data_IF_467597144860
#
_entry.id   IF_467597144860
#
_cell.length_a   1.000
_cell.length_b   1.000
_cell.length_c   1.000
_cell.angle_alpha   90.00
_cell.angle_beta   90.00
_cell.angle_gamma   90.00
#
_symmetry.space_group_name_H-M   'P 1'
#
loop_
_entity.id
_entity.type
_entity.pdbx_description
1 polymer ?
2 non-polymer ?
3 non-polymer ?
4 water ?
#
# COMPACT_ATOMS: atom_id res chain seq x y z
N UNK A 8 -6.37 13.78 -27.06
CA UNK A 8 -5.79 13.06 -25.93
C UNK A 8 -5.35 14.03 -24.84
N UNK A 9 -5.53 13.62 -23.56
CA UNK A 9 -5.16 14.44 -22.39
C UNK A 9 -3.64 14.66 -22.33
N UNK A 10 -3.21 15.74 -21.65
CA UNK A 10 -1.79 16.06 -21.53
C UNK A 10 -1.08 15.07 -20.59
N UNK A 11 -0.05 14.31 -21.06
CA UNK A 11 0.66 13.37 -20.17
C UNK A 11 1.20 13.99 -18.89
N UNK A 12 1.29 13.17 -17.81
CA UNK A 12 1.85 13.63 -16.54
C UNK A 12 3.33 13.86 -16.75
N UNK A 13 3.85 14.92 -16.13
CA UNK A 13 5.27 15.28 -16.20
C UNK A 13 5.99 14.81 -14.91
N UNK A 14 5.27 14.14 -14.00
CA UNK A 14 5.80 13.64 -12.74
C UNK A 14 6.78 12.48 -12.91
N UNK A 15 8.02 12.59 -12.37
CA UNK A 15 8.94 11.43 -12.38
C UNK A 15 8.29 10.27 -11.64
N UNK A 16 8.28 9.09 -12.29
CA UNK A 16 7.71 7.85 -11.76
C UNK A 16 8.53 6.66 -12.22
N UNK A 17 8.50 5.58 -11.46
CA UNK A 17 9.12 4.29 -11.77
C UNK A 17 8.39 3.20 -11.02
N UNK A 18 8.31 2.05 -11.64
CA UNK A 18 7.78 0.81 -11.07
C UNK A 18 8.62 -0.26 -11.73
N UNK A 19 9.58 -0.80 -11.01
CA UNK A 19 10.47 -1.83 -11.56
C UNK A 19 10.20 -3.15 -10.88
N UNK A 20 10.35 -4.23 -11.61
CA UNK A 20 10.01 -5.55 -11.11
C UNK A 20 11.23 -6.48 -11.06
N UNK A 21 11.18 -7.54 -10.22
CA UNK A 21 12.28 -8.47 -10.15
C UNK A 21 12.34 -9.32 -11.39
N UNK A 22 13.58 -9.62 -11.85
CA UNK A 22 13.82 -10.50 -13.00
C UNK A 22 13.56 -11.92 -12.56
N UNK A 23 12.47 -12.53 -13.04
CA UNK A 23 12.17 -13.91 -12.64
C UNK A 23 13.14 -14.93 -13.21
N UNK A 24 13.93 -14.55 -14.21
CA UNK A 24 14.91 -15.46 -14.81
C UNK A 24 16.17 -15.53 -13.91
N UNK A 25 16.46 -14.43 -13.16
CA UNK A 25 17.62 -14.26 -12.28
C UNK A 25 17.43 -14.89 -10.90
N UNK A 26 17.29 -16.23 -10.87
CA UNK A 26 17.13 -16.99 -9.62
C UNK A 26 18.43 -16.89 -8.81
N UNK A 27 18.29 -16.74 -7.50
CA UNK A 27 19.37 -16.52 -6.54
C UNK A 27 19.85 -15.08 -6.46
N UNK A 28 19.11 -14.15 -7.07
CA UNK A 28 19.47 -12.73 -7.10
C UNK A 28 18.23 -11.89 -7.07
N UNK A 29 18.38 -10.58 -6.73
CA UNK A 29 17.30 -9.58 -6.78
C UNK A 29 17.68 -8.49 -7.81
N UNK A 30 17.37 -8.78 -9.09
CA UNK A 30 17.68 -7.86 -10.18
C UNK A 30 16.42 -7.12 -10.64
N UNK A 31 16.44 -5.77 -10.58
CA UNK A 31 15.30 -4.95 -10.99
C UNK A 31 15.29 -4.70 -12.49
N UNK A 32 14.10 -4.74 -13.10
CA UNK A 32 13.94 -4.50 -14.53
C UNK A 32 12.88 -3.47 -14.82
N UNK A 33 13.12 -2.61 -15.81
CA UNK A 33 12.13 -1.71 -16.37
C UNK A 33 11.77 -2.29 -17.74
N UNK A 34 12.68 -3.09 -18.31
CA UNK A 34 12.56 -3.76 -19.60
C UNK A 34 11.91 -5.10 -19.36
N UNK A 35 10.62 -5.03 -18.99
CA UNK A 35 9.75 -6.16 -18.67
C UNK A 35 8.32 -5.65 -18.80
N UNK A 36 7.37 -6.52 -19.21
CA UNK A 36 5.98 -6.14 -19.34
C UNK A 36 5.49 -5.56 -18.01
N UNK A 37 4.75 -4.46 -18.04
CA UNK A 37 4.14 -3.83 -16.88
C UNK A 37 5.13 -3.25 -15.86
N UNK A 38 6.31 -2.84 -16.36
CA UNK A 38 7.34 -2.16 -15.58
C UNK A 38 7.62 -0.88 -16.34
N UNK A 39 7.90 0.23 -15.64
CA UNK A 39 8.12 1.51 -16.29
C UNK A 39 9.12 2.43 -15.61
N UNK A 40 9.61 3.39 -16.42
CA UNK A 40 10.44 4.51 -16.04
C UNK A 40 9.86 5.64 -16.83
N UNK A 41 9.56 6.76 -16.19
CA UNK A 41 9.03 7.92 -16.89
C UNK A 41 9.50 9.22 -16.29
N UNK A 42 9.54 10.26 -17.16
CA UNK A 42 9.91 11.65 -16.84
C UNK A 42 11.25 11.78 -16.11
N UNK A 43 12.26 11.11 -16.64
CA UNK A 43 13.64 11.23 -16.19
C UNK A 43 14.17 10.19 -15.21
N UNK A 44 13.29 9.34 -14.63
CA UNK A 44 13.79 8.33 -13.69
C UNK A 44 14.60 7.31 -14.49
N UNK A 45 15.78 6.94 -13.96
CA UNK A 45 16.63 5.94 -14.59
C UNK A 45 16.83 4.78 -13.67
N UNK A 46 17.15 3.62 -14.25
CA UNK A 46 17.54 2.42 -13.55
C UNK A 46 18.97 2.19 -14.01
N UNK A 47 19.90 2.34 -13.09
CA UNK A 47 21.32 2.23 -13.39
C UNK A 47 21.96 1.45 -12.24
N UNK A 48 22.72 0.38 -12.55
CA UNK A 48 23.41 -0.47 -11.57
C UNK A 48 22.45 -0.94 -10.47
N UNK A 49 21.25 -1.38 -10.90
CA UNK A 49 20.21 -1.93 -10.02
C UNK A 49 19.62 -0.90 -9.04
N UNK A 50 19.85 0.38 -9.30
CA UNK A 50 19.34 1.44 -8.46
C UNK A 50 18.47 2.40 -9.25
N UNK A 51 17.47 3.02 -8.58
CA UNK A 51 16.64 4.05 -9.19
C UNK A 51 17.31 5.40 -8.97
N UNK A 52 17.45 6.19 -10.05
CA UNK A 52 18.14 7.49 -10.05
C UNK A 52 17.09 8.56 -10.16
N UNK A 53 17.05 9.45 -9.16
CA UNK A 53 16.09 10.55 -9.01
C UNK A 53 16.48 11.72 -9.94
N UNK A 54 15.58 12.15 -10.88
CA UNK A 54 15.96 13.21 -11.85
C UNK A 54 15.82 14.62 -11.35
N UNK A 55 14.99 14.83 -10.33
CA UNK A 55 14.72 16.16 -9.78
C UNK A 55 14.30 16.11 -8.34
N UNK A 56 14.65 17.17 -7.60
CA UNK A 56 14.41 17.38 -6.19
C UNK A 56 12.90 17.44 -5.90
N UNK A 57 12.49 16.92 -4.75
CA UNK A 57 11.10 16.99 -4.32
C UNK A 57 10.66 15.85 -3.42
N UNK A 58 9.37 15.86 -3.07
CA UNK A 58 8.72 14.81 -2.28
C UNK A 58 8.35 13.62 -3.15
N UNK A 59 8.72 12.43 -2.70
CA UNK A 59 8.42 11.21 -3.43
C UNK A 59 7.90 10.18 -2.48
N UNK A 60 6.93 9.39 -2.97
CA UNK A 60 6.51 8.18 -2.27
C UNK A 60 7.49 7.12 -2.83
N UNK A 61 8.16 6.39 -1.95
CA UNK A 61 9.08 5.32 -2.33
C UNK A 61 8.41 4.06 -1.76
N UNK A 62 8.31 3.00 -2.55
CA UNK A 62 7.66 1.78 -2.08
C UNK A 62 8.31 0.57 -2.69
N UNK A 63 8.14 -0.56 -2.03
CA UNK A 63 8.66 -1.82 -2.53
C UNK A 63 8.00 -2.95 -1.80
N UNK A 64 7.78 -4.06 -2.52
CA UNK A 64 7.30 -5.32 -1.96
C UNK A 64 8.21 -6.44 -2.36
N UNK A 65 8.49 -7.31 -1.42
CA UNK A 65 9.20 -8.55 -1.71
C UNK A 65 8.33 -9.64 -1.14
N UNK A 66 8.39 -10.82 -1.71
CA UNK A 66 7.66 -11.97 -1.19
C UNK A 66 8.64 -13.12 -0.98
N UNK A 67 8.71 -13.59 0.25
CA UNK A 67 9.56 -14.71 0.63
C UNK A 67 8.70 -15.93 0.83
N UNK A 68 9.23 -17.09 0.47
CA UNK A 68 8.55 -18.36 0.61
C UNK A 68 9.55 -19.47 0.99
N UNK A 69 9.12 -20.33 1.88
CA UNK A 69 9.86 -21.52 2.28
C UNK A 69 8.90 -22.69 2.47
N UNK A 70 9.43 -23.91 2.36
CA UNK A 70 8.67 -25.15 2.58
C UNK A 70 9.18 -25.72 3.91
N UNK A 71 8.39 -25.51 4.96
CA UNK A 71 8.76 -25.92 6.30
C UNK A 71 9.82 -25.03 6.93
N UNK A 72 10.32 -25.46 8.09
CA UNK A 72 11.28 -24.71 8.88
C UNK A 72 12.60 -25.46 9.14
N UNK A 73 13.77 -24.88 8.70
CA UNK A 73 15.06 -25.60 8.90
C UNK A 73 15.57 -25.52 10.35
N UNK A 74 15.11 -24.49 11.03
CA UNK A 74 15.26 -24.11 12.43
C UNK A 74 14.57 -22.75 12.54
N UNK A 75 14.56 -22.17 13.75
CA UNK A 75 13.94 -20.87 14.01
C UNK A 75 14.95 -19.71 13.67
N UNK A 76 16.13 -20.07 13.10
CA UNK A 76 17.27 -19.23 12.78
C UNK A 76 17.24 -18.51 11.39
N UNK A 77 16.08 -18.49 10.72
CA UNK A 77 15.92 -17.79 9.44
C UNK A 77 15.50 -16.36 9.73
N UNK A 78 16.32 -15.37 9.29
CA UNK A 78 15.99 -13.96 9.40
C UNK A 78 15.90 -13.36 8.01
N UNK A 79 14.76 -12.74 7.71
CA UNK A 79 14.50 -12.14 6.39
C UNK A 79 14.48 -10.65 6.47
N UNK A 80 15.31 -9.97 5.66
CA UNK A 80 15.34 -8.51 5.70
C UNK A 80 15.07 -7.92 4.33
N UNK A 81 14.51 -6.71 4.31
CA UNK A 81 14.25 -5.93 3.11
C UNK A 81 14.59 -4.50 3.52
N UNK A 82 15.38 -3.81 2.69
CA UNK A 82 15.86 -2.46 2.99
C UNK A 82 15.88 -1.58 1.76
N UNK A 83 15.39 -0.36 1.92
CA UNK A 83 15.47 0.68 0.90
C UNK A 83 16.50 1.69 1.40
N UNK A 84 17.54 1.96 0.60
CA UNK A 84 18.62 2.89 0.94
C UNK A 84 18.70 4.05 -0.03
N UNK A 85 19.31 5.15 0.41
CA UNK A 85 19.52 6.34 -0.36
C UNK A 85 21.03 6.65 -0.42
N UNK A 86 21.55 6.91 -1.63
CA UNK A 86 22.92 7.37 -1.86
C UNK A 86 22.77 8.78 -2.44
N UNK A 87 23.03 9.80 -1.63
CA UNK A 87 22.91 11.19 -2.07
C UNK A 87 24.24 11.62 -2.72
N UNK A 88 24.20 12.49 -3.77
CA UNK A 88 25.38 13.05 -4.46
C UNK A 88 26.38 13.70 -3.41
N UNK A 89 25.81 14.30 -2.37
CA UNK A 89 26.47 15.01 -1.26
C UNK A 89 27.03 14.13 -0.18
N UNK A 90 26.61 12.85 -0.15
CA UNK A 90 27.00 11.90 0.90
C UNK A 90 26.83 10.55 0.28
N UNK A 91 27.82 10.19 -0.55
CA UNK A 91 27.79 9.01 -1.41
C UNK A 91 28.13 7.72 -0.72
N UNK A 92 27.30 7.37 0.23
CA UNK A 92 27.31 6.12 0.99
C UNK A 92 25.86 5.84 1.33
N UNK A 93 25.50 4.56 1.43
CA UNK A 93 24.14 4.14 1.69
C UNK A 93 23.65 4.49 3.09
N UNK A 94 22.53 5.18 3.13
CA UNK A 94 21.77 5.43 4.37
C UNK A 94 20.41 4.71 4.22
N UNK A 95 20.02 3.87 5.22
CA UNK A 95 18.73 3.20 5.24
C UNK A 95 17.63 4.23 5.35
N UNK A 96 16.61 4.15 4.50
CA UNK A 96 15.40 5.01 4.60
C UNK A 96 14.30 4.20 5.28
N UNK A 97 14.18 2.93 4.86
CA UNK A 97 13.11 2.01 5.26
C UNK A 97 13.70 0.65 5.38
N UNK A 98 13.33 -0.07 6.42
CA UNK A 98 13.85 -1.43 6.64
C UNK A 98 12.87 -2.26 7.46
N UNK A 99 12.84 -3.57 7.22
CA UNK A 99 12.00 -4.49 8.01
C UNK A 99 12.68 -5.83 8.10
N UNK A 100 12.46 -6.53 9.23
CA UNK A 100 13.04 -7.84 9.52
C UNK A 100 11.90 -8.76 9.94
N UNK A 101 11.92 -10.00 9.44
CA UNK A 101 10.91 -11.03 9.73
C UNK A 101 11.56 -12.38 10.03
N UNK A 102 11.03 -13.09 11.03
CA UNK A 102 11.45 -14.44 11.44
C UNK A 102 10.27 -15.35 11.08
N UNK A 103 10.29 -15.98 9.88
CA UNK A 103 9.14 -16.81 9.46
C UNK A 103 8.89 -18.06 10.29
N UNK A 104 9.93 -18.59 10.94
CA UNK A 104 9.86 -19.83 11.67
C UNK A 104 10.04 -19.62 13.17
N UNK A 105 8.98 -19.94 13.93
CA UNK A 105 8.93 -19.76 15.39
C UNK A 105 9.32 -21.00 16.20
N UNK A 106 8.82 -22.20 15.82
CA UNK A 106 9.04 -23.43 16.59
C UNK A 106 9.91 -24.51 15.91
N UNK A 107 10.24 -24.37 14.59
CA UNK A 107 10.99 -25.35 13.76
C UNK A 107 10.17 -26.62 13.49
N UNK A 108 10.33 -27.22 12.28
CA UNK A 108 9.53 -28.38 11.88
C UNK A 108 9.97 -29.68 12.54
N UNK A 109 9.02 -30.36 13.24
CA UNK A 109 9.35 -31.69 13.80
C UNK A 109 9.53 -32.69 12.65
N UNK A 110 10.51 -33.60 12.77
CA UNK A 110 10.87 -34.61 11.77
C UNK A 110 9.70 -35.42 11.23
N UNK A 111 9.52 -35.36 9.91
CA UNK A 111 8.49 -36.12 9.19
C UNK A 111 7.12 -35.49 9.09
N UNK A 112 6.90 -34.37 9.82
CA UNK A 112 5.63 -33.65 9.79
C UNK A 112 5.49 -32.94 8.44
N UNK A 113 4.24 -32.63 8.04
CA UNK A 113 3.95 -31.91 6.79
C UNK A 113 4.73 -30.58 6.81
N UNK A 114 5.64 -30.40 5.84
CA UNK A 114 6.44 -29.18 5.75
C UNK A 114 5.55 -28.19 5.01
N UNK A 115 4.68 -27.53 5.78
CA UNK A 115 3.69 -26.59 5.27
C UNK A 115 4.40 -25.35 4.72
N UNK A 116 4.13 -24.96 3.44
CA UNK A 116 4.80 -23.77 2.90
C UNK A 116 4.39 -22.47 3.58
N UNK A 117 5.38 -21.66 3.97
CA UNK A 117 5.11 -20.37 4.61
C UNK A 117 5.38 -19.25 3.61
N UNK A 118 4.72 -18.11 3.83
CA UNK A 118 4.88 -16.96 2.98
C UNK A 118 5.10 -15.75 3.85
N UNK A 119 6.07 -14.92 3.47
CA UNK A 119 6.31 -13.69 4.16
C UNK A 119 6.44 -12.51 3.21
N UNK A 120 5.35 -11.73 2.98
CA UNK A 120 5.51 -10.52 2.17
C UNK A 120 6.06 -9.39 3.05
N UNK A 121 6.91 -8.54 2.49
CA UNK A 121 7.41 -7.38 3.24
C UNK A 121 7.16 -6.19 2.33
N UNK A 122 6.39 -5.24 2.83
CA UNK A 122 6.17 -4.00 2.14
C UNK A 122 6.94 -2.91 2.86
N UNK A 123 7.65 -2.08 2.11
CA UNK A 123 8.33 -0.91 2.63
C UNK A 123 7.80 0.30 1.85
N UNK A 124 7.35 1.32 2.55
CA UNK A 124 6.81 2.51 1.91
C UNK A 124 6.90 3.75 2.76
N UNK A 125 7.10 4.88 2.12
CA UNK A 125 7.19 6.14 2.86
C UNK A 125 7.35 7.31 1.94
N UNK A 126 7.20 8.51 2.49
CA UNK A 126 7.33 9.76 1.74
C UNK A 126 8.60 10.45 2.18
N UNK A 127 9.46 10.79 1.23
CA UNK A 127 10.76 11.38 1.50
C UNK A 127 11.08 12.53 0.58
N UNK A 128 11.83 13.49 1.13
CA UNK A 128 12.36 14.60 0.37
C UNK A 128 13.65 14.04 -0.28
N UNK A 129 13.68 14.04 -1.61
CA UNK A 129 14.82 13.55 -2.35
C UNK A 129 15.46 14.66 -3.16
N UNK A 130 16.76 14.49 -3.49
CA UNK A 130 17.55 15.45 -4.27
C UNK A 130 17.86 14.87 -5.62
N UNK A 131 18.10 15.73 -6.60
CA UNK A 131 18.48 15.33 -7.95
C UNK A 131 19.75 14.49 -7.87
N UNK A 132 19.74 13.34 -8.54
CA UNK A 132 20.92 12.48 -8.54
C UNK A 132 20.97 11.46 -7.43
N UNK A 133 19.99 11.47 -6.50
CA UNK A 133 19.90 10.42 -5.46
C UNK A 133 19.77 9.06 -6.09
N UNK A 134 20.49 8.07 -5.57
CA UNK A 134 20.40 6.69 -6.04
C UNK A 134 19.73 5.85 -4.96
N UNK A 135 18.67 5.13 -5.31
CA UNK A 135 17.91 4.34 -4.37
C UNK A 135 18.04 2.88 -4.67
N UNK A 136 18.28 2.08 -3.66
CA UNK A 136 18.37 0.63 -3.81
C UNK A 136 17.35 -0.02 -2.91
N UNK A 137 16.85 -1.19 -3.32
CA UNK A 137 15.89 -2.01 -2.56
C UNK A 137 16.52 -3.39 -2.56
N UNK A 138 16.97 -3.82 -1.40
CA UNK A 138 17.75 -5.05 -1.26
C UNK A 138 17.24 -5.96 -0.17
N UNK A 139 17.52 -7.25 -0.31
CA UNK A 139 17.17 -8.30 0.65
C UNK A 139 18.44 -9.08 1.02
N UNK A 140 18.41 -9.81 2.13
CA UNK A 140 19.54 -10.63 2.57
C UNK A 140 19.43 -12.06 2.02
N UNK A 141 18.19 -12.54 1.74
CA UNK A 141 18.00 -13.93 1.32
C UNK A 141 17.37 -14.08 -0.06
N UNK A 142 18.08 -13.81 -1.20
CA UNK A 142 17.46 -14.06 -2.52
C UNK A 142 17.09 -15.51 -2.77
N UNK A 143 17.67 -16.45 -2.01
CA UNK A 143 17.34 -17.86 -2.11
C UNK A 143 15.90 -18.16 -1.60
N UNK A 144 15.32 -17.25 -0.80
CA UNK A 144 13.96 -17.38 -0.27
C UNK A 144 12.91 -16.55 -1.05
N UNK A 145 13.39 -15.69 -1.93
CA UNK A 145 12.55 -14.84 -2.78
C UNK A 145 11.66 -15.67 -3.73
N UNK A 146 10.38 -15.32 -3.77
CA UNK A 146 9.40 -16.00 -4.61
C UNK A 146 8.99 -15.00 -5.72
N UNK A 147 9.64 -15.12 -6.88
CA UNK A 147 9.33 -14.23 -8.00
C UNK A 147 8.96 -15.03 -9.25
N UNK A 148 8.41 -16.24 -9.03
CA UNK A 148 7.93 -17.15 -10.06
C UNK A 148 6.84 -16.38 -10.83
N UNK A 149 5.67 -16.15 -10.17
CA UNK A 149 4.55 -15.37 -10.72
C UNK A 149 4.83 -13.87 -10.65
N UNK A 150 4.29 -13.16 -11.64
CA UNK A 150 4.41 -11.71 -11.77
C UNK A 150 3.67 -10.97 -10.63
N UNK A 151 4.06 -9.74 -10.40
CA UNK A 151 3.44 -8.83 -9.44
C UNK A 151 3.78 -9.02 -7.99
N UNK A 152 4.67 -9.97 -7.70
CA UNK A 152 4.99 -10.24 -6.29
C UNK A 152 6.15 -9.44 -5.76
N UNK A 153 7.08 -9.02 -6.63
CA UNK A 153 8.32 -8.36 -6.16
C UNK A 153 8.55 -7.12 -7.00
N UNK A 154 8.48 -5.96 -6.36
CA UNK A 154 8.55 -4.70 -7.11
C UNK A 154 9.12 -3.57 -6.25
N UNK A 155 9.51 -2.50 -6.93
CA UNK A 155 10.18 -1.35 -6.34
C UNK A 155 9.77 -0.13 -7.17
N UNK A 156 9.34 0.93 -6.54
CA UNK A 156 8.94 2.10 -7.32
C UNK A 156 9.01 3.39 -6.56
N UNK A 157 8.91 4.51 -7.30
CA UNK A 157 8.88 5.87 -6.76
C UNK A 157 7.86 6.69 -7.54
N UNK A 158 7.23 7.65 -6.85
CA UNK A 158 6.23 8.51 -7.47
C UNK A 158 6.49 9.90 -6.93
N UNK A 159 6.80 10.87 -7.82
CA UNK A 159 6.97 12.27 -7.37
C UNK A 159 5.58 12.76 -6.99
N UNK A 160 5.43 13.32 -5.78
CA UNK A 160 4.12 13.81 -5.34
C UNK A 160 3.66 15.04 -6.12
N UNK B 9 -12.48 25.57 -9.85
CA UNK B 9 -13.00 25.99 -11.15
C UNK B 9 -13.57 24.79 -11.92
N UNK B 10 -13.06 24.51 -13.14
CA UNK B 10 -13.49 23.39 -13.98
C UNK B 10 -13.13 22.03 -13.33
N UNK B 11 -14.14 21.16 -13.07
CA UNK B 11 -13.86 19.83 -12.49
C UNK B 11 -12.83 18.99 -13.25
N UNK B 12 -12.23 18.01 -12.56
CA UNK B 12 -11.23 17.13 -13.15
C UNK B 12 -11.79 16.27 -14.27
N UNK B 13 -10.99 16.16 -15.34
CA UNK B 13 -11.33 15.34 -16.51
C UNK B 13 -10.58 13.99 -16.45
N UNK B 14 -9.82 13.76 -15.35
CA UNK B 14 -9.03 12.54 -15.16
C UNK B 14 -9.89 11.30 -14.91
N UNK B 15 -9.70 10.22 -15.70
CA UNK B 15 -10.39 8.95 -15.39
C UNK B 15 -9.99 8.45 -14.00
N UNK B 16 -11.01 8.12 -13.20
CA UNK B 16 -10.84 7.67 -11.80
C UNK B 16 -11.94 6.66 -11.48
N UNK B 17 -11.65 5.77 -10.53
CA UNK B 17 -12.59 4.80 -9.97
C UNK B 17 -12.16 4.44 -8.57
N UNK B 18 -13.17 4.15 -7.71
CA UNK B 18 -12.99 3.64 -6.37
C UNK B 18 -14.22 2.85 -6.10
N UNK B 19 -14.10 1.52 -6.18
CA UNK B 19 -15.23 0.58 -6.02
C UNK B 19 -15.04 -0.21 -4.75
N UNK B 20 -16.15 -0.55 -4.11
CA UNK B 20 -16.11 -1.23 -2.80
C UNK B 20 -16.75 -2.63 -2.85
N UNK B 21 -16.36 -3.51 -1.94
CA UNK B 21 -16.91 -4.86 -1.93
C UNK B 21 -18.31 -4.88 -1.41
N UNK B 22 -19.10 -5.79 -1.97
CA UNK B 22 -20.46 -6.07 -1.54
C UNK B 22 -20.39 -6.99 -0.28
N UNK B 23 -20.72 -6.54 0.95
CA UNK B 23 -20.64 -7.45 2.12
C UNK B 23 -21.55 -8.68 2.08
N UNK B 24 -22.70 -8.60 1.38
CA UNK B 24 -23.63 -9.76 1.38
C UNK B 24 -23.51 -10.68 0.15
N UNK B 25 -22.46 -10.49 -0.70
CA UNK B 25 -22.24 -11.39 -1.83
C UNK B 25 -21.57 -12.66 -1.31
N UNK B 26 -22.29 -13.80 -1.38
CA UNK B 26 -21.81 -15.09 -0.87
C UNK B 26 -20.76 -15.70 -1.75
N UNK B 27 -19.66 -16.11 -1.10
CA UNK B 27 -18.49 -16.76 -1.72
C UNK B 27 -17.85 -16.00 -2.86
N UNK B 28 -17.92 -14.69 -2.85
CA UNK B 28 -17.32 -13.90 -3.93
C UNK B 28 -16.84 -12.55 -3.44
N UNK B 29 -15.94 -11.96 -4.20
CA UNK B 29 -15.50 -10.59 -3.98
C UNK B 29 -16.12 -9.80 -5.12
N UNK B 30 -17.27 -9.20 -4.82
CA UNK B 30 -18.04 -8.45 -5.81
C UNK B 30 -17.90 -6.95 -5.63
N UNK B 31 -17.41 -6.26 -6.67
CA UNK B 31 -17.20 -4.81 -6.63
C UNK B 31 -18.45 -4.02 -6.97
N UNK B 32 -18.69 -2.91 -6.23
CA UNK B 32 -19.85 -2.05 -6.44
C UNK B 32 -19.45 -0.59 -6.59
N UNK B 33 -20.11 0.15 -7.49
CA UNK B 33 -19.90 1.61 -7.60
C UNK B 33 -21.14 2.35 -7.05
N UNK B 34 -22.33 1.71 -7.03
CA UNK B 34 -23.58 2.36 -6.56
C UNK B 34 -23.71 2.39 -5.03
N UNK B 35 -22.70 2.98 -4.38
CA UNK B 35 -22.60 3.06 -2.94
C UNK B 35 -22.04 4.41 -2.52
N UNK B 36 -22.31 4.83 -1.26
CA UNK B 36 -21.80 6.10 -0.72
C UNK B 36 -20.29 6.03 -0.75
N UNK B 37 -19.62 7.11 -1.18
CA UNK B 37 -18.14 7.21 -1.24
C UNK B 37 -17.45 6.18 -2.17
N UNK B 38 -18.14 5.82 -3.23
CA UNK B 38 -17.63 4.93 -4.28
C UNK B 38 -17.90 5.68 -5.54
N UNK B 39 -17.10 5.44 -6.58
CA UNK B 39 -17.31 6.20 -7.80
C UNK B 39 -16.66 5.61 -9.03
N UNK B 40 -17.15 6.07 -10.18
CA UNK B 40 -16.65 5.85 -11.53
C UNK B 40 -16.78 7.22 -12.15
N UNK B 41 -15.70 7.73 -12.71
CA UNK B 41 -15.74 9.04 -13.36
C UNK B 41 -14.84 9.14 -14.57
N UNK B 42 -15.22 10.04 -15.49
CA UNK B 42 -14.53 10.38 -16.73
C UNK B 42 -14.19 9.16 -17.61
N UNK B 43 -15.18 8.29 -17.78
CA UNK B 43 -15.09 7.15 -18.69
C UNK B 43 -14.75 5.80 -18.12
N UNK B 44 -14.32 5.73 -16.84
CA UNK B 44 -14.04 4.39 -16.27
C UNK B 44 -15.35 3.64 -16.09
N UNK B 45 -15.37 2.36 -16.49
CA UNK B 45 -16.55 1.52 -16.37
C UNK B 45 -16.27 0.33 -15.48
N UNK B 46 -17.34 -0.24 -14.91
CA UNK B 46 -17.31 -1.45 -14.12
C UNK B 46 -18.13 -2.43 -14.92
N UNK B 47 -17.47 -3.41 -15.56
CA UNK B 47 -18.14 -4.42 -16.39
C UNK B 47 -17.59 -5.79 -16.01
N UNK B 48 -18.48 -6.78 -15.75
CA UNK B 48 -18.13 -8.16 -15.36
C UNK B 48 -17.12 -8.18 -14.22
N UNK B 49 -17.31 -7.29 -13.23
CA UNK B 49 -16.50 -7.15 -12.00
C UNK B 49 -15.11 -6.60 -12.27
N UNK B 50 -14.92 -5.99 -13.44
CA UNK B 50 -13.62 -5.47 -13.83
C UNK B 50 -13.69 -4.01 -14.15
N UNK B 51 -12.60 -3.27 -13.83
CA UNK B 51 -12.50 -1.87 -14.17
C UNK B 51 -11.98 -1.76 -15.60
N UNK B 52 -12.72 -1.00 -16.46
CA UNK B 52 -12.37 -0.82 -17.88
C UNK B 52 -11.78 0.57 -18.08
N UNK B 53 -10.55 0.63 -18.59
CA UNK B 53 -9.75 1.84 -18.79
C UNK B 53 -10.24 2.58 -20.05
N UNK B 54 -10.56 3.88 -19.96
CA UNK B 54 -11.11 4.60 -21.13
C UNK B 54 -10.07 5.22 -22.05
N UNK B 55 -8.86 5.47 -21.53
CA UNK B 55 -7.81 6.12 -22.29
C UNK B 55 -6.42 5.72 -21.81
N UNK B 56 -5.47 5.72 -22.73
CA UNK B 56 -4.07 5.37 -22.53
C UNK B 56 -3.39 6.37 -21.58
N UNK B 57 -2.47 5.87 -20.75
CA UNK B 57 -1.71 6.73 -19.87
C UNK B 57 -1.18 6.06 -18.62
N UNK B 58 -0.56 6.86 -17.77
CA UNK B 58 -0.06 6.44 -16.45
C UNK B 58 -1.20 6.49 -15.43
N UNK B 59 -1.34 5.43 -14.68
CA UNK B 59 -2.36 5.33 -13.65
C UNK B 59 -1.79 4.79 -12.38
N UNK B 60 -2.32 5.25 -11.26
CA UNK B 60 -2.06 4.60 -9.98
C UNK B 60 -3.17 3.55 -9.95
N UNK B 61 -2.84 2.34 -9.53
CA UNK B 61 -3.81 1.24 -9.36
C UNK B 61 -3.64 0.77 -7.93
N UNK B 62 -4.74 0.56 -7.22
CA UNK B 62 -4.66 0.14 -5.83
C UNK B 62 -5.82 -0.74 -5.43
N UNK B 63 -5.62 -1.56 -4.43
CA UNK B 63 -6.70 -2.37 -3.85
C UNK B 63 -6.39 -2.73 -2.41
N UNK B 64 -7.42 -2.82 -1.59
CA UNK B 64 -7.25 -3.34 -0.24
C UNK B 64 -8.27 -4.45 0.02
N UNK B 65 -7.85 -5.53 0.70
CA UNK B 65 -8.77 -6.55 1.21
C UNK B 65 -8.42 -6.73 2.70
N UNK B 66 -9.38 -7.16 3.49
CA UNK B 66 -9.12 -7.45 4.89
C UNK B 66 -9.65 -8.84 5.20
N UNK B 67 -8.77 -9.70 5.65
CA UNK B 67 -9.09 -11.07 6.02
C UNK B 67 -9.14 -11.18 7.52
N UNK B 68 -10.04 -12.01 8.03
CA UNK B 68 -10.19 -12.26 9.45
C UNK B 68 -10.56 -13.72 9.68
N UNK B 69 -9.93 -14.32 10.68
CA UNK B 69 -10.22 -15.69 11.10
C UNK B 69 -10.28 -15.80 12.60
N UNK B 70 -11.02 -16.78 13.10
CA UNK B 70 -11.11 -17.09 14.53
C UNK B 70 -10.29 -18.37 14.73
N UNK B 71 -9.06 -18.21 15.23
CA UNK B 71 -8.14 -19.30 15.46
C UNK B 71 -7.57 -19.90 14.19
N UNK B 72 -6.87 -21.04 14.33
CA UNK B 72 -6.19 -21.73 13.24
C UNK B 72 -6.62 -23.18 13.04
N UNK B 73 -7.03 -23.59 11.80
CA UNK B 73 -7.38 -25.00 11.56
C UNK B 73 -6.15 -25.87 11.27
N UNK B 74 -6.36 -27.20 11.13
CA UNK B 74 -5.31 -28.18 10.84
C UNK B 74 -4.87 -28.08 9.37
N UNK B 75 -5.82 -27.77 8.47
CA UNK B 75 -5.54 -27.59 7.04
C UNK B 75 -4.99 -26.18 6.85
N UNK B 76 -3.80 -26.09 6.24
CA UNK B 76 -3.04 -24.87 6.00
C UNK B 76 -3.82 -23.79 5.24
N UNK B 77 -3.89 -22.59 5.82
CA UNK B 77 -4.59 -21.46 5.22
C UNK B 77 -3.60 -20.53 4.49
N UNK B 78 -3.81 -20.37 3.19
CA UNK B 78 -3.05 -19.43 2.37
C UNK B 78 -4.01 -18.38 1.84
N UNK B 79 -3.68 -17.10 2.07
CA UNK B 79 -4.52 -15.98 1.63
C UNK B 79 -3.86 -15.25 0.48
N UNK B 80 -4.56 -15.09 -0.64
CA UNK B 80 -3.95 -14.38 -1.78
C UNK B 80 -4.81 -13.24 -2.21
N UNK B 81 -4.17 -12.18 -2.74
CA UNK B 81 -4.83 -10.99 -3.25
C UNK B 81 -4.03 -10.55 -4.46
N UNK B 82 -4.71 -10.39 -5.59
CA UNK B 82 -4.04 -10.12 -6.86
C UNK B 82 -4.79 -9.12 -7.71
N UNK B 83 -4.06 -8.15 -8.27
CA UNK B 83 -4.57 -7.22 -9.25
C UNK B 83 -4.00 -7.66 -10.62
N UNK B 84 -4.88 -7.88 -11.61
CA UNK B 84 -4.49 -8.33 -12.96
C UNK B 84 -4.90 -7.36 -14.02
N UNK B 85 -4.21 -7.44 -15.17
CA UNK B 85 -4.45 -6.62 -16.33
C UNK B 85 -4.73 -7.53 -17.53
N UNK B 86 -5.82 -7.23 -18.26
CA UNK B 86 -6.21 -7.92 -19.51
C UNK B 86 -6.11 -6.84 -20.57
N UNK B 87 -5.00 -6.83 -21.30
CA UNK B 87 -4.76 -5.85 -22.35
C UNK B 87 -5.49 -6.29 -23.61
N UNK B 88 -6.29 -5.36 -24.18
CA UNK B 88 -7.13 -5.58 -25.37
C UNK B 88 -6.32 -6.10 -26.58
N UNK B 89 -5.11 -5.53 -26.82
CA UNK B 89 -4.23 -5.94 -27.93
C UNK B 89 -3.64 -7.34 -27.76
N UNK B 90 -3.39 -7.79 -26.51
CA UNK B 90 -2.76 -9.08 -26.24
C UNK B 90 -3.70 -10.18 -25.91
N UNK B 91 -4.90 -9.86 -25.38
CA UNK B 91 -5.90 -10.84 -24.95
C UNK B 91 -5.32 -11.87 -23.95
N UNK B 92 -4.58 -11.37 -22.94
CA UNK B 92 -3.93 -12.20 -21.90
C UNK B 92 -4.15 -11.63 -20.48
N UNK B 93 -4.25 -12.48 -19.44
CA UNK B 93 -4.45 -12.06 -18.06
C UNK B 93 -3.12 -12.18 -17.29
N UNK B 94 -2.57 -11.01 -16.88
CA UNK B 94 -1.25 -10.91 -16.28
C UNK B 94 -1.35 -10.22 -14.92
N UNK B 95 -0.69 -10.78 -13.90
CA UNK B 95 -0.64 -10.18 -12.56
C UNK B 95 0.17 -8.89 -12.62
N UNK B 96 -0.35 -7.81 -12.04
CA UNK B 96 0.36 -6.53 -11.90
C UNK B 96 0.93 -6.46 -10.51
N UNK B 97 0.12 -6.82 -9.51
CA UNK B 97 0.39 -6.74 -8.07
C UNK B 97 -0.18 -7.96 -7.42
N UNK B 98 0.59 -8.61 -6.55
CA UNK B 98 0.14 -9.84 -5.88
C UNK B 98 0.87 -10.08 -4.59
N UNK B 99 0.13 -10.59 -3.62
CA UNK B 99 0.66 -10.95 -2.30
C UNK B 99 -0.02 -12.22 -1.77
N UNK B 100 0.74 -13.00 -1.01
CA UNK B 100 0.33 -14.25 -0.41
C UNK B 100 0.77 -14.17 1.03
N UNK B 101 -0.17 -14.50 1.94
CA UNK B 101 0.08 -14.56 3.38
C UNK B 101 -0.36 -15.92 3.95
N UNK B 102 0.37 -16.38 4.98
CA UNK B 102 0.07 -17.60 5.75
C UNK B 102 -0.27 -17.08 7.16
N UNK B 103 -1.55 -16.80 7.51
CA UNK B 103 -1.84 -16.26 8.86
C UNK B 103 -1.55 -17.22 10.02
N UNK B 104 -1.60 -18.54 9.75
CA UNK B 104 -1.42 -19.58 10.75
C UNK B 104 -0.11 -20.34 10.58
N UNK B 105 0.79 -20.20 11.56
CA UNK B 105 2.12 -20.84 11.52
C UNK B 105 2.22 -22.16 12.27
N UNK B 106 1.66 -22.23 13.50
CA UNK B 106 1.77 -23.42 14.36
C UNK B 106 0.46 -24.18 14.63
N UNK B 107 -0.72 -23.64 14.23
CA UNK B 107 -2.06 -24.20 14.44
C UNK B 107 -2.50 -24.09 15.93
N UNK B 108 -3.82 -23.92 16.18
CA UNK B 108 -4.36 -23.74 17.53
C UNK B 108 -4.35 -25.06 18.33
N UNK B 115 -8.49 -17.17 19.36
CA UNK B 115 -8.16 -15.73 19.27
C UNK B 115 -8.26 -15.24 17.83
N UNK B 116 -9.08 -14.21 17.56
CA UNK B 116 -9.25 -13.73 16.17
C UNK B 116 -8.01 -13.05 15.59
N UNK B 117 -7.61 -13.43 14.37
CA UNK B 117 -6.49 -12.84 13.64
C UNK B 117 -7.01 -11.96 12.50
N UNK B 118 -6.23 -10.92 12.12
CA UNK B 118 -6.54 -10.00 11.03
C UNK B 118 -5.39 -9.89 10.06
N UNK B 119 -5.68 -10.01 8.77
CA UNK B 119 -4.67 -9.86 7.74
C UNK B 119 -5.09 -8.87 6.64
N UNK B 120 -4.68 -7.59 6.70
CA UNK B 120 -5.01 -6.69 5.59
C UNK B 120 -3.98 -6.87 4.47
N UNK B 121 -4.40 -6.75 3.20
CA UNK B 121 -3.45 -6.78 2.09
C UNK B 121 -3.79 -5.54 1.24
N UNK B 122 -2.89 -4.54 1.19
CA UNK B 122 -3.04 -3.32 0.37
C UNK B 122 -2.04 -3.48 -0.79
N UNK B 123 -2.49 -3.28 -2.03
CA UNK B 123 -1.61 -3.39 -3.20
C UNK B 123 -1.71 -2.09 -3.97
N UNK B 124 -0.57 -1.52 -4.34
CA UNK B 124 -0.57 -0.27 -5.07
C UNK B 124 0.67 -0.08 -5.91
N UNK B 125 0.49 0.58 -7.05
CA UNK B 125 1.60 0.89 -7.94
C UNK B 125 1.17 1.80 -9.07
N UNK B 126 2.16 2.26 -9.86
CA UNK B 126 1.94 3.12 -11.04
C UNK B 126 2.24 2.28 -12.28
N UNK B 127 1.31 2.31 -13.24
CA UNK B 127 1.38 1.52 -14.47
C UNK B 127 0.97 2.28 -15.71
N UNK B 128 1.58 1.93 -16.85
CA UNK B 128 1.20 2.45 -18.14
C UNK B 128 0.07 1.53 -18.61
N UNK B 129 -1.11 2.10 -18.87
CA UNK B 129 -2.26 1.34 -19.30
C UNK B 129 -2.72 1.82 -20.67
N UNK B 130 -3.43 0.95 -21.39
CA UNK B 130 -3.96 1.22 -22.74
C UNK B 130 -5.47 1.30 -22.70
N UNK B 131 -6.05 2.02 -23.67
CA UNK B 131 -7.51 2.15 -23.81
C UNK B 131 -8.13 0.77 -23.97
N UNK B 132 -9.17 0.50 -23.21
CA UNK B 132 -9.83 -0.79 -23.25
C UNK B 132 -9.25 -1.85 -22.34
N UNK B 133 -8.09 -1.57 -21.65
CA UNK B 133 -7.55 -2.58 -20.72
C UNK B 133 -8.61 -2.90 -19.67
N UNK B 134 -8.65 -4.14 -19.19
CA UNK B 134 -9.57 -4.54 -18.13
C UNK B 134 -8.74 -4.92 -16.92
N UNK B 135 -9.14 -4.47 -15.73
CA UNK B 135 -8.42 -4.74 -14.50
C UNK B 135 -9.30 -5.47 -13.54
N UNK B 136 -8.76 -6.49 -12.90
CA UNK B 136 -9.49 -7.25 -11.89
C UNK B 136 -8.69 -7.25 -10.59
N UNK B 137 -9.38 -7.34 -9.47
CA UNK B 137 -8.78 -7.41 -8.14
C UNK B 137 -9.48 -8.61 -7.50
N UNK B 138 -8.73 -9.68 -7.27
CA UNK B 138 -9.28 -10.96 -6.82
C UNK B 138 -8.55 -11.56 -5.64
N UNK B 139 -9.24 -12.46 -4.94
CA UNK B 139 -8.73 -13.22 -3.78
C UNK B 139 -9.11 -14.69 -3.94
N UNK B 140 -8.44 -15.57 -3.21
CA UNK B 140 -8.74 -17.00 -3.24
C UNK B 140 -9.75 -17.40 -2.15
N UNK B 141 -9.83 -16.63 -1.04
CA UNK B 141 -10.69 -16.99 0.09
C UNK B 141 -11.75 -15.93 0.44
N UNK B 142 -12.82 -15.76 -0.35
CA UNK B 142 -13.88 -14.78 0.03
C UNK B 142 -14.58 -15.11 1.35
N UNK B 143 -14.46 -16.36 1.81
CA UNK B 143 -15.02 -16.80 3.10
C UNK B 143 -14.26 -16.17 4.29
N UNK B 144 -13.03 -15.68 4.07
CA UNK B 144 -12.21 -15.06 5.12
C UNK B 144 -12.31 -13.53 5.10
N UNK B 145 -13.06 -12.94 4.17
CA UNK B 145 -13.25 -11.48 4.09
C UNK B 145 -13.96 -10.94 5.31
N UNK B 146 -13.57 -9.73 5.77
CA UNK B 146 -14.19 -9.04 6.90
C UNK B 146 -14.77 -7.72 6.42
N UNK B 147 -16.03 -7.43 6.87
CA UNK B 147 -16.79 -6.22 6.52
C UNK B 147 -17.32 -5.49 7.75
N UNK B 148 -16.72 -5.70 8.92
CA UNK B 148 -17.14 -5.07 10.19
C UNK B 148 -17.48 -3.60 10.02
N UNK B 149 -16.58 -2.85 9.36
CA UNK B 149 -16.69 -1.42 9.12
C UNK B 149 -16.64 -1.14 7.62
N UNK B 150 -17.01 0.08 7.23
CA UNK B 150 -16.91 0.49 5.83
C UNK B 150 -15.45 0.86 5.58
N UNK B 151 -15.03 0.86 4.33
CA UNK B 151 -13.68 1.27 3.95
C UNK B 151 -12.61 0.21 4.08
N UNK B 152 -13.00 -1.05 4.32
CA UNK B 152 -12.02 -2.12 4.52
C UNK B 152 -11.68 -2.90 3.25
N UNK B 153 -12.53 -2.86 2.24
CA UNK B 153 -12.31 -3.68 1.04
C UNK B 153 -12.64 -2.82 -0.18
N UNK B 154 -11.61 -2.48 -0.98
CA UNK B 154 -11.80 -1.55 -2.08
C UNK B 154 -10.81 -1.78 -3.21
N UNK B 155 -11.10 -1.16 -4.35
CA UNK B 155 -10.33 -1.31 -5.60
C UNK B 155 -10.50 -0.01 -6.37
N UNK B 156 -9.40 0.59 -6.81
CA UNK B 156 -9.49 1.83 -7.57
C UNK B 156 -8.32 2.11 -8.49
N UNK B 157 -8.49 3.13 -9.35
CA UNK B 157 -7.48 3.61 -10.32
C UNK B 157 -7.58 5.13 -10.40
N UNK B 158 -6.44 5.78 -10.69
CA UNK B 158 -6.38 7.24 -10.80
C UNK B 158 -5.46 7.57 -11.97
N UNK B 159 -5.99 8.24 -13.00
CA UNK B 159 -5.13 8.65 -14.10
C UNK B 159 -4.24 9.77 -13.61
N UNK B 160 -2.95 9.69 -13.92
CA UNK B 160 -2.02 10.76 -13.56
C UNK B 160 -2.08 11.81 -14.71
N UNK C 12 0.05 22.66 -8.98
CA UNK C 12 0.41 24.08 -8.85
C UNK C 12 -0.65 24.93 -8.09
N UNK C 13 -1.90 25.06 -8.59
CA UNK C 13 -3.00 25.76 -7.90
C UNK C 13 -3.91 24.74 -7.17
N UNK C 14 -3.55 23.44 -7.27
CA UNK C 14 -4.31 22.34 -6.69
C UNK C 14 -4.18 22.27 -5.16
N UNK C 15 -5.32 22.21 -4.44
CA UNK C 15 -5.25 22.00 -2.98
C UNK C 15 -4.48 20.70 -2.66
N UNK C 16 -3.52 20.80 -1.74
CA UNK C 16 -2.64 19.70 -1.32
C UNK C 16 -2.27 19.85 0.14
N UNK C 17 -2.00 18.72 0.80
CA UNK C 17 -1.52 18.66 2.15
C UNK C 17 -0.74 17.38 2.33
N UNK C 18 0.29 17.44 3.16
CA UNK C 18 1.11 16.33 3.58
C UNK C 18 1.55 16.71 4.98
N UNK C 19 0.87 16.14 5.99
CA UNK C 19 1.12 16.42 7.40
C UNK C 19 1.72 15.21 8.08
N UNK C 20 2.57 15.46 9.08
CA UNK C 20 3.32 14.40 9.74
C UNK C 20 2.98 14.32 11.24
N UNK C 21 3.20 13.15 11.86
CA UNK C 21 2.92 13.01 13.29
C UNK C 21 3.96 13.75 14.13
N UNK C 22 3.50 14.32 15.25
CA UNK C 22 4.34 14.97 16.24
C UNK C 22 5.01 13.88 17.11
N UNK C 23 6.35 13.69 17.05
CA UNK C 23 7.00 12.64 17.85
C UNK C 23 7.06 12.88 19.37
N UNK C 24 6.64 14.08 19.82
CA UNK C 24 6.66 14.54 21.20
C UNK C 24 5.29 14.53 21.88
N UNK C 25 4.19 14.40 21.10
CA UNK C 25 2.81 14.42 21.61
C UNK C 25 2.50 13.10 22.31
N UNK C 26 2.47 13.09 23.65
CA UNK C 26 2.25 11.89 24.47
C UNK C 26 0.84 11.32 24.35
N UNK C 27 0.79 10.01 24.09
CA UNK C 27 -0.43 9.21 23.94
C UNK C 27 -1.48 9.75 22.99
N UNK C 28 -1.03 10.38 21.89
CA UNK C 28 -1.93 10.94 20.87
C UNK C 28 -1.27 10.93 19.49
N UNK C 29 -2.10 10.92 18.44
CA UNK C 29 -1.63 11.00 17.06
C UNK C 29 -1.92 12.43 16.62
N UNK C 30 -0.93 13.32 16.80
CA UNK C 30 -1.11 14.73 16.48
C UNK C 30 -0.43 15.10 15.16
N UNK C 31 -1.21 15.62 14.20
CA UNK C 31 -0.69 16.01 12.88
C UNK C 31 -0.09 17.41 12.87
N UNK C 32 1.04 17.59 12.18
CA UNK C 32 1.73 18.88 12.07
C UNK C 32 2.01 19.27 10.62
N UNK C 33 1.86 20.56 10.29
CA UNK C 33 2.24 21.10 8.99
C UNK C 33 3.54 21.90 9.15
N UNK C 34 3.88 22.27 10.39
CA UNK C 34 5.12 22.99 10.72
C UNK C 34 6.19 21.96 11.12
N UNK C 35 6.71 21.22 10.11
CA UNK C 35 7.76 20.19 10.27
C UNK C 35 8.50 19.89 8.97
N UNK C 36 9.70 19.28 9.11
CA UNK C 36 10.66 18.87 8.07
C UNK C 36 10.12 18.81 6.63
N UNK C 37 9.47 17.69 6.23
CA UNK C 37 8.97 17.54 4.86
C UNK C 37 7.42 17.60 4.76
N UNK C 38 6.80 18.52 5.53
CA UNK C 38 5.35 18.71 5.57
C UNK C 38 4.91 19.92 4.75
N UNK C 39 3.59 20.01 4.44
CA UNK C 39 3.03 21.14 3.71
C UNK C 39 1.50 21.24 3.75
N UNK C 40 1.02 22.46 3.50
CA UNK C 40 -0.38 22.86 3.38
C UNK C 40 -0.37 23.90 2.30
N UNK C 41 -1.09 23.64 1.20
CA UNK C 41 -1.11 24.59 0.11
C UNK C 41 -2.46 24.69 -0.59
N UNK C 42 -2.67 25.85 -1.22
CA UNK C 42 -3.82 26.22 -2.01
C UNK C 42 -5.17 26.02 -1.28
N UNK C 43 -5.23 26.49 -0.04
CA UNK C 43 -6.47 26.49 0.73
C UNK C 43 -6.70 25.37 1.73
N UNK C 44 -5.88 24.30 1.69
CA UNK C 44 -6.07 23.24 2.68
C UNK C 44 -5.64 23.75 4.04
N UNK C 45 -6.45 23.49 5.06
CA UNK C 45 -6.15 23.88 6.43
C UNK C 45 -6.08 22.65 7.32
N UNK C 46 -5.32 22.77 8.39
CA UNK C 46 -5.22 21.80 9.45
C UNK C 46 -5.88 22.47 10.66
N UNK C 47 -7.11 22.04 11.02
CA UNK C 47 -7.90 22.58 12.12
C UNK C 47 -8.51 21.43 12.90
N UNK C 48 -8.28 21.42 14.23
CA UNK C 48 -8.74 20.40 15.18
C UNK C 48 -8.23 18.99 14.79
N UNK C 49 -6.96 18.93 14.31
CA UNK C 49 -6.24 17.73 13.89
C UNK C 49 -6.85 17.11 12.62
N UNK C 50 -7.68 17.88 11.93
CA UNK C 50 -8.38 17.45 10.73
C UNK C 50 -8.07 18.30 9.52
N UNK C 51 -7.89 17.64 8.36
CA UNK C 51 -7.64 18.35 7.13
C UNK C 51 -8.96 18.86 6.60
N UNK C 52 -9.02 20.19 6.34
CA UNK C 52 -10.24 20.86 5.85
C UNK C 52 -10.13 21.11 4.36
N UNK C 53 -11.14 20.64 3.61
CA UNK C 53 -11.25 20.71 2.15
C UNK C 53 -11.69 22.10 1.69
N UNK C 54 -10.86 22.82 0.87
CA UNK C 54 -11.25 24.19 0.47
C UNK C 54 -12.21 24.27 -0.70
N UNK C 55 -12.27 23.23 -1.52
CA UNK C 55 -13.09 23.21 -2.71
C UNK C 55 -13.50 21.77 -3.07
N UNK C 56 -14.66 21.66 -3.72
CA UNK C 56 -15.31 20.44 -4.18
C UNK C 56 -14.44 19.81 -5.27
N UNK C 57 -14.41 18.48 -5.30
CA UNK C 57 -13.69 17.77 -6.35
C UNK C 57 -13.17 16.41 -5.94
N UNK C 58 -12.44 15.80 -6.85
CA UNK C 58 -11.78 14.52 -6.66
C UNK C 58 -10.46 14.71 -5.95
N UNK C 59 -10.24 13.92 -4.90
CA UNK C 59 -9.01 13.98 -4.15
C UNK C 59 -8.47 12.59 -3.92
N UNK C 60 -7.13 12.43 -4.00
CA UNK C 60 -6.47 11.22 -3.54
C UNK C 60 -6.22 11.53 -2.06
N UNK C 61 -6.64 10.64 -1.18
CA UNK C 61 -6.46 10.78 0.27
C UNK C 61 -5.58 9.61 0.66
N UNK C 62 -4.57 9.85 1.48
CA UNK C 62 -3.64 8.78 1.87
C UNK C 62 -3.09 8.98 3.27
N UNK C 63 -2.58 7.90 3.86
CA UNK C 63 -1.91 7.96 5.16
C UNK C 63 -1.10 6.71 5.42
N UNK C 64 -0.26 6.77 6.46
CA UNK C 64 0.48 5.62 6.97
C UNK C 64 0.75 5.86 8.44
N UNK C 65 0.64 4.80 9.26
CA UNK C 65 0.99 4.82 10.67
C UNK C 65 1.89 3.66 10.92
N UNK C 66 2.74 3.81 11.91
CA UNK C 66 3.62 2.73 12.32
C UNK C 66 3.36 2.44 13.79
N UNK C 67 3.25 1.15 14.07
CA UNK C 67 3.06 0.65 15.42
C UNK C 67 4.27 -0.19 15.79
N UNK C 68 4.62 -0.16 17.08
CA UNK C 68 5.74 -0.92 17.62
C UNK C 68 5.44 -1.36 19.05
N UNK C 69 5.78 -2.60 19.33
CA UNK C 69 5.62 -3.16 20.66
C UNK C 69 6.80 -4.02 21.04
N UNK C 70 7.05 -4.16 22.35
CA UNK C 70 8.10 -5.01 22.89
C UNK C 70 7.38 -6.21 23.50
N UNK C 71 7.36 -7.32 22.76
CA UNK C 71 6.69 -8.53 23.18
C UNK C 71 5.18 -8.45 23.10
N UNK C 72 4.51 -9.49 23.64
CA UNK C 72 3.06 -9.64 23.62
C UNK C 72 2.43 -9.80 25.00
N UNK C 73 1.41 -8.98 25.34
CA UNK C 73 0.76 -9.12 26.66
C UNK C 73 -0.33 -10.21 26.64
N UNK C 74 -0.92 -10.49 27.82
CA UNK C 74 -2.01 -11.48 27.97
C UNK C 74 -3.28 -10.98 27.25
N UNK C 75 -3.56 -9.65 27.30
CA UNK C 75 -4.70 -9.00 26.64
C UNK C 75 -4.47 -8.93 25.12
N UNK C 76 -5.48 -9.33 24.33
CA UNK C 76 -5.38 -9.36 22.86
C UNK C 76 -5.35 -7.95 22.27
N UNK C 77 -4.25 -7.65 21.57
CA UNK C 77 -3.98 -6.36 20.95
C UNK C 77 -4.48 -6.30 19.51
N UNK C 78 -5.39 -5.37 19.27
CA UNK C 78 -5.91 -5.07 17.95
C UNK C 78 -5.54 -3.65 17.58
N UNK C 79 -4.88 -3.48 16.43
CA UNK C 79 -4.44 -2.16 15.96
C UNK C 79 -5.28 -1.70 14.79
N UNK C 80 -5.89 -0.51 14.88
CA UNK C 80 -6.69 -0.01 13.78
C UNK C 80 -6.20 1.34 13.32
N UNK C 81 -6.38 1.62 12.03
CA UNK C 81 -6.09 2.91 11.42
C UNK C 81 -7.21 3.24 10.45
N UNK C 82 -7.77 4.42 10.59
CA UNK C 82 -8.94 4.81 9.83
C UNK C 82 -8.89 6.22 9.36
N UNK C 83 -9.28 6.42 8.09
CA UNK C 83 -9.47 7.74 7.51
C UNK C 83 -11.00 7.95 7.41
N UNK C 84 -11.50 9.05 8.00
CA UNK C 84 -12.93 9.38 8.03
C UNK C 84 -13.20 10.70 7.34
N UNK C 85 -14.45 10.85 6.91
CA UNK C 85 -14.95 12.06 6.30
C UNK C 85 -16.10 12.61 7.17
N UNK C 86 -16.03 13.92 7.49
CA UNK C 86 -17.05 14.64 8.23
C UNK C 86 -17.62 15.65 7.26
N UNK C 87 -18.81 15.35 6.73
CA UNK C 87 -19.55 16.18 5.79
C UNK C 87 -19.79 17.57 6.39
N UNK C 88 -19.59 18.63 5.59
CA UNK C 88 -19.71 20.04 5.97
C UNK C 88 -21.05 20.32 6.73
N UNK C 89 -20.97 21.18 7.78
CA UNK C 89 -22.05 21.58 8.70
C UNK C 89 -22.35 20.49 9.73
N UNK C 90 -22.82 19.30 9.28
CA UNK C 90 -23.13 18.15 10.15
C UNK C 90 -21.87 17.56 10.81
N UNK C 91 -22.05 16.88 11.96
CA UNK C 91 -20.94 16.24 12.69
C UNK C 91 -20.73 14.78 12.21
N UNK C 92 -21.57 14.33 11.24
CA UNK C 92 -21.60 13.00 10.60
C UNK C 92 -20.23 12.49 10.15
N UNK C 93 -19.73 11.45 10.85
CA UNK C 93 -18.42 10.85 10.63
C UNK C 93 -18.54 9.45 9.99
N UNK C 94 -17.96 9.30 8.79
CA UNK C 94 -18.04 8.07 7.99
C UNK C 94 -16.65 7.58 7.59
N UNK C 95 -16.38 6.27 7.76
CA UNK C 95 -15.09 5.67 7.37
C UNK C 95 -14.97 5.69 5.87
N UNK C 96 -13.82 6.14 5.35
CA UNK C 96 -13.56 6.10 3.91
C UNK C 96 -12.64 4.93 3.64
N UNK C 97 -11.62 4.78 4.50
CA UNK C 97 -10.54 3.79 4.40
C UNK C 97 -10.21 3.31 5.78
N UNK C 98 -10.03 1.98 5.95
CA UNK C 98 -9.76 1.41 7.29
C UNK C 98 -9.14 0.05 7.20
N UNK C 99 -8.27 -0.27 8.17
CA UNK C 99 -7.60 -1.57 8.27
C UNK C 99 -7.35 -1.93 9.75
N UNK C 100 -7.18 -3.22 10.01
CA UNK C 100 -7.01 -3.80 11.33
C UNK C 100 -5.87 -4.81 11.25
N UNK C 101 -5.00 -4.79 12.29
CA UNK C 101 -3.88 -5.73 12.42
C UNK C 101 -3.84 -6.33 13.84
N UNK C 102 -3.52 -7.62 13.94
CA UNK C 102 -3.38 -8.35 15.20
C UNK C 102 -1.89 -8.73 15.30
N UNK C 103 -1.04 -7.90 15.92
CA UNK C 103 0.40 -8.22 15.95
C UNK C 103 0.78 -9.47 16.76
N UNK C 104 -0.03 -9.80 17.76
CA UNK C 104 0.23 -10.89 18.69
C UNK C 104 -0.73 -12.05 18.53
N UNK C 105 -0.17 -13.21 18.15
CA UNK C 105 -0.90 -14.46 17.92
C UNK C 105 -0.98 -15.40 19.15
N UNK C 106 0.15 -15.61 19.86
CA UNK C 106 0.23 -16.53 21.00
C UNK C 106 0.32 -15.86 22.40
N UNK C 107 0.38 -14.50 22.45
CA UNK C 107 0.44 -13.68 23.68
C UNK C 107 1.58 -14.07 24.63
N UNK C 115 10.67 -9.96 22.18
CA UNK C 115 11.22 -9.50 20.91
C UNK C 115 10.38 -8.34 20.35
N UNK C 116 10.99 -7.19 20.00
CA UNK C 116 10.18 -6.08 19.47
C UNK C 116 9.55 -6.35 18.09
N UNK C 117 8.25 -6.06 17.93
CA UNK C 117 7.50 -6.21 16.67
C UNK C 117 7.17 -4.84 16.08
N UNK C 118 7.04 -4.77 14.72
CA UNK C 118 6.71 -3.54 13.97
C UNK C 118 5.55 -3.77 13.02
N UNK C 119 4.55 -2.89 13.05
CA UNK C 119 3.36 -3.06 12.23
C UNK C 119 2.96 -1.77 11.51
N UNK C 120 3.26 -1.63 10.22
CA UNK C 120 2.79 -0.46 9.50
C UNK C 120 1.33 -0.68 9.02
N UNK C 121 0.55 0.40 8.93
CA UNK C 121 -0.77 0.38 8.29
C UNK C 121 -0.83 1.53 7.31
N UNK C 122 -1.08 1.26 6.03
CA UNK C 122 -1.11 2.33 5.02
C UNK C 122 -2.41 2.27 4.27
N UNK C 123 -2.99 3.43 3.93
CA UNK C 123 -4.30 3.56 3.30
C UNK C 123 -4.24 4.61 2.23
N UNK C 124 -5.05 4.44 1.18
CA UNK C 124 -5.11 5.41 0.09
C UNK C 124 -6.20 5.11 -0.92
N UNK C 125 -6.85 6.15 -1.41
CA UNK C 125 -7.94 6.03 -2.37
C UNK C 125 -8.40 7.38 -2.88
N UNK C 126 -9.20 7.37 -3.93
CA UNK C 126 -9.73 8.55 -4.60
C UNK C 126 -11.20 8.76 -4.21
N UNK C 127 -11.54 9.97 -3.77
CA UNK C 127 -12.88 10.31 -3.29
C UNK C 127 -13.36 11.65 -3.80
N UNK C 128 -14.67 11.75 -4.06
CA UNK C 128 -15.33 13.00 -4.39
C UNK C 128 -15.60 13.67 -3.04
N UNK C 129 -15.04 14.86 -2.84
CA UNK C 129 -15.20 15.62 -1.60
C UNK C 129 -15.90 16.94 -1.87
N UNK C 130 -16.53 17.52 -0.82
CA UNK C 130 -17.23 18.81 -0.89
C UNK C 130 -16.50 19.88 -0.11
N UNK C 131 -16.68 21.17 -0.48
CA UNK C 131 -16.06 22.30 0.21
C UNK C 131 -16.47 22.25 1.67
N UNK C 132 -15.49 22.39 2.57
CA UNK C 132 -15.75 22.34 4.00
C UNK C 132 -15.72 20.98 4.64
N UNK C 133 -15.62 19.87 3.85
CA UNK C 133 -15.53 18.52 4.43
C UNK C 133 -14.27 18.45 5.26
N UNK C 134 -14.31 17.72 6.38
CA UNK C 134 -13.17 17.55 7.27
C UNK C 134 -12.74 16.09 7.21
N UNK C 135 -11.42 15.86 7.20
CA UNK C 135 -10.88 14.51 7.15
C UNK C 135 -10.03 14.26 8.33
N UNK C 136 -10.22 13.09 8.94
CA UNK C 136 -9.39 12.68 10.06
C UNK C 136 -8.71 11.37 9.75
N UNK C 137 -7.54 11.15 10.32
CA UNK C 137 -6.75 9.94 10.19
C UNK C 137 -6.44 9.60 11.63
N UNK C 138 -7.05 8.52 12.11
CA UNK C 138 -6.99 8.13 13.51
C UNK C 138 -6.64 6.68 13.72
N UNK C 139 -6.17 6.39 14.92
CA UNK C 139 -5.83 5.05 15.39
C UNK C 139 -6.52 4.78 16.72
N UNK C 140 -6.62 3.51 17.11
CA UNK C 140 -7.22 3.16 18.40
C UNK C 140 -6.17 3.10 19.50
N UNK C 141 -4.90 2.81 19.15
CA UNK C 141 -3.83 2.65 20.13
C UNK C 141 -2.67 3.64 19.99
N UNK C 142 -2.82 4.94 20.36
CA UNK C 142 -1.68 5.86 20.26
C UNK C 142 -0.51 5.51 21.16
N UNK C 143 -0.75 4.64 22.17
CA UNK C 143 0.30 4.13 23.05
C UNK C 143 1.25 3.18 22.30
N UNK C 144 0.84 2.63 21.14
CA UNK C 144 1.67 1.73 20.33
C UNK C 144 2.35 2.41 19.14
N UNK C 145 2.03 3.68 18.91
CA UNK C 145 2.54 4.52 17.85
C UNK C 145 4.07 4.58 17.89
N UNK C 146 4.72 4.27 16.76
CA UNK C 146 6.17 4.34 16.61
C UNK C 146 6.42 5.82 16.24
N UNK C 147 6.73 6.64 17.26
CA UNK C 147 6.93 8.09 17.14
C UNK C 147 8.20 8.50 16.36
N UNK C 148 9.19 7.58 16.19
CA UNK C 148 10.43 7.85 15.43
C UNK C 148 10.15 8.70 14.18
N UNK C 149 10.79 9.90 14.09
CA UNK C 149 10.62 10.91 13.03
C UNK C 149 11.12 10.48 11.62
N UNK C 150 10.70 9.27 11.19
CA UNK C 150 10.98 8.64 9.90
C UNK C 150 9.97 9.21 8.86
N UNK C 151 10.21 8.96 7.58
CA UNK C 151 9.30 9.38 6.50
C UNK C 151 8.13 8.43 6.41
N UNK C 152 7.59 8.01 7.59
CA UNK C 152 6.60 6.97 7.68
C UNK C 152 5.25 7.18 8.47
N UNK C 153 5.01 8.22 9.33
CA UNK C 153 3.69 8.49 9.97
C UNK C 153 3.22 9.79 9.35
N UNK C 154 2.29 9.70 8.39
CA UNK C 154 1.84 10.86 7.66
C UNK C 154 0.41 10.74 7.24
N UNK C 155 -0.13 11.85 6.73
CA UNK C 155 -1.51 11.98 6.29
C UNK C 155 -1.53 13.08 5.25
N UNK C 156 -2.16 12.82 4.11
CA UNK C 156 -2.20 13.84 3.08
C UNK C 156 -3.33 13.68 2.10
N UNK C 157 -3.58 14.75 1.34
CA UNK C 157 -4.59 14.82 0.28
C UNK C 157 -4.01 15.56 -0.93
N UNK C 158 -4.52 15.22 -2.10
CA UNK C 158 -4.12 15.86 -3.33
C UNK C 158 -5.35 16.02 -4.18
N UNK C 159 -5.70 17.27 -4.53
CA UNK C 159 -6.82 17.48 -5.45
C UNK C 159 -6.36 17.02 -6.81
N UNK C 160 -7.17 16.22 -7.48
CA UNK C 160 -6.84 15.74 -8.82
C UNK C 160 -7.23 16.77 -9.88
#
# INVERSE_FOLDING_TARGET
GHMVRSSSRTPSDKPVAHVVANPQAEGQLQWLNRRANALLANGVELRDNQLVVPSEGLYLIYSQVLFKGQGCPSTHVLLTHTISRIAVSYQTKVNLLSAIKSPCQRETPEGAEAKPWYEPIYLGGVFQLEKGDRLSAEINRPDYLDFAESGQVYFGIIAL
GHMVRSSSRTPSDKPVAHVVANPQAEGQLQWLNRRANALLANGVELRDNQLVVPSEGLYLIYSQVLFKGQGCPSTHVLLTHTISRIAVSYQTKVNLLSAIKSPCQRETPEGAEAKPWYEPIYLGGVFQLEKGDRLSAEINRPDYLDFAESGQVYFGIIAL
GHMVRSSSRTPSDKPVAHVVANPQAEGQLQWLNRRANALLANGVELRDNQLVVPSEGLYLIYSQVLFKGQGCPSTHVLLTHTISRIAVSYQTKVNLLSAIKSPCQRETPEGAEAKPWYEPIYLGGVFQLEKGDRLSAEINRPDYLDFAESGQVYFGIIAL
#
